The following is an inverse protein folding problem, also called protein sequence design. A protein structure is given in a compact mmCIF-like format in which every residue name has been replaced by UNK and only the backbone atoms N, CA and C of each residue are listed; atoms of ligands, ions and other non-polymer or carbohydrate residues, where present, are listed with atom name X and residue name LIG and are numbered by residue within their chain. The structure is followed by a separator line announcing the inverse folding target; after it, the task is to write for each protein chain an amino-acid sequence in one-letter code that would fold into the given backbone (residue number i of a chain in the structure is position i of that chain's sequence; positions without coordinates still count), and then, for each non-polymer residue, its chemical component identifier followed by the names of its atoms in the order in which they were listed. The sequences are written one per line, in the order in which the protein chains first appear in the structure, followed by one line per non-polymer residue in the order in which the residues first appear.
data_IF_094731920050
#
_entry.id   IF_094731920050
#
_cell.length_a   1.000
_cell.length_b   1.000
_cell.length_c   1.000
_cell.angle_alpha   90.00
_cell.angle_beta   90.00
_cell.angle_gamma   90.00
#
_symmetry.space_group_name_H-M   'P 1'
#
loop_
_entity.id
_entity.type
_entity.pdbx_description
1 polymer ?
#
# COMPACT_ATOMS: atom_id res chain seq x y z
N UNK A 1 5.12 0.65 23.91
CA UNK A 1 4.51 0.20 22.31
C UNK A 1 4.76 1.72 21.62
N UNK A 2 6.14 1.92 21.07
CA UNK A 2 5.79 3.17 20.43
C UNK A 2 4.66 3.80 19.41
N UNK A 3 3.61 4.39 19.31
CA UNK A 3 2.95 5.30 19.00
C UNK A 3 2.83 5.83 17.61
N UNK A 4 4.10 5.32 17.05
CA UNK A 4 4.78 6.67 15.88
C UNK A 4 4.68 5.85 14.69
N UNK A 5 3.99 4.61 14.29
CA UNK A 5 3.87 4.07 13.04
C UNK A 5 2.75 3.26 12.98
N UNK A 6 2.14 3.47 13.99
CA UNK A 6 0.57 2.66 13.79
C UNK A 6 -0.31 3.11 12.60
N UNK A 7 -1.32 2.52 11.48
CA UNK A 7 -2.03 2.97 10.63
C UNK A 7 -3.24 1.65 10.35
N UNK A 8 -3.95 2.35 9.74
CA UNK A 8 -5.53 1.73 9.56
C UNK A 8 -5.53 1.22 8.56
N UNK A 9 -6.27 0.47 7.79
CA UNK A 9 -7.27 0.34 6.16
C UNK A 9 -8.75 0.49 7.16
N UNK A 10 -9.48 0.81 6.67
CA UNK A 10 -11.01 0.93 7.13
C UNK A 10 -11.64 0.48 5.73
N UNK A 11 -12.35 -0.68 5.36
CA UNK A 11 -13.02 -0.53 4.54
C UNK A 11 -14.63 -0.29 4.44
N UNK A 12 -15.01 -0.04 3.41
CA UNK A 12 -16.01 0.82 3.19
C UNK A 12 -17.42 -0.25 4.10
N UNK A 13 -17.32 -1.40 4.59
CA UNK A 13 -18.08 -2.82 4.58
C UNK A 13 -18.02 -2.48 6.25
N UNK A 14 -16.87 -1.60 7.19
CA UNK A 14 -16.76 -1.81 8.38
C UNK A 14 -15.84 -2.66 8.94
N UNK A 15 -14.93 -3.36 8.07
CA UNK A 15 -13.80 -4.19 8.22
C UNK A 15 -12.48 -3.90 8.01
N UNK A 16 -12.18 -3.73 9.13
CA UNK A 16 -10.53 -2.96 9.28
C UNK A 16 -9.64 -3.87 9.53
N UNK A 17 -8.06 -3.37 9.15
CA UNK A 17 -6.93 -4.21 9.03
C UNK A 17 -5.85 -3.16 9.93
N UNK A 18 -5.25 -3.31 10.84
CA UNK A 18 -4.46 -2.94 11.99
C UNK A 18 -3.00 -3.60 11.02
N UNK A 19 -1.95 -2.08 10.90
CA UNK A 19 -0.43 -2.12 10.72
C UNK A 19 0.07 -1.17 10.82
N UNK A 20 1.05 -1.19 10.41
CA UNK A 20 1.92 -0.05 10.32
C UNK A 20 2.14 0.84 9.27
N UNK A 21 2.29 2.42 9.46
CA UNK A 21 2.58 3.20 8.34
C UNK A 21 3.65 2.59 7.77
N UNK A 22 3.69 3.00 6.06
CA UNK A 22 4.84 2.57 5.00
C UNK A 22 4.91 3.81 4.34
N UNK A 23 5.45 4.32 3.92
CA UNK A 23 5.70 5.03 2.87
C UNK A 23 5.37 6.77 3.48
N UNK A 24 4.93 7.47 2.72
CA UNK A 24 4.16 8.78 3.26
C UNK A 24 2.98 8.47 4.07
N UNK A 25 3.49 9.66 5.67
CA UNK A 25 2.39 9.26 6.83
C UNK A 25 1.18 10.39 6.24
N UNK A 26 0.23 9.92 6.28
CA UNK A 26 -1.27 10.77 5.58
C UNK A 26 -2.50 10.18 6.21
N UNK A 27 -3.42 10.05 4.98
CA UNK A 27 -4.52 9.40 4.96
C UNK A 27 -4.99 9.18 3.58
N UNK A 28 -5.53 8.21 2.83
CA UNK A 28 -5.65 8.19 1.67
C UNK A 28 -7.11 7.30 1.09
N UNK A 29 -7.85 7.64 0.12
CA UNK A 29 -9.28 6.71 -0.24
C UNK A 29 -9.08 6.50 -1.05
N UNK A 30 -9.27 5.23 -1.59
CA UNK A 30 -9.35 4.94 -3.09
C UNK A 30 -10.50 3.15 -2.78
N UNK A 31 -10.69 2.90 -4.20
CA UNK A 31 -11.03 1.85 -4.29
C UNK A 31 -9.70 0.33 -3.91
N UNK A 32 -9.86 -0.21 -2.78
CA UNK A 32 -9.10 -1.42 -2.40
C UNK A 32 -8.96 -2.71 -4.11
N UNK A 33 -8.11 -2.52 -4.36
CA UNK A 33 -7.57 -3.91 -5.09
C UNK A 33 -6.84 -4.88 -5.21
N UNK A 34 -6.24 -5.93 -5.54
CA UNK A 34 -5.60 -7.04 -5.07
C UNK A 34 -4.57 -7.27 -7.00
N UNK A 35 -3.26 -7.47 -5.95
CA UNK A 35 -2.48 -7.90 -7.66
C UNK A 35 -1.91 -9.08 -7.06
N UNK A 36 -1.66 -10.28 -7.70
CA UNK A 36 -0.99 -11.90 -7.33
C UNK A 36 0.56 -11.37 -8.08
N UNK A 37 0.95 -10.29 -8.27
CA UNK A 37 2.32 -10.30 -8.99
C UNK A 37 3.03 -10.75 -8.17
N UNK A 38 4.00 -11.50 -8.21
CA UNK A 38 5.32 -11.97 -6.98
C UNK A 38 6.28 -10.59 -7.35
N UNK A 39 6.40 -10.14 -8.04
CA UNK A 39 7.27 -9.08 -8.76
C UNK A 39 6.85 -7.86 -9.38
N UNK A 40 7.57 -7.18 -9.93
CA UNK A 40 6.54 -5.99 -10.80
C UNK A 40 6.05 -5.17 -9.92
N UNK A 41 6.26 -4.41 -8.80
CA UNK A 41 5.58 -3.36 -7.63
C UNK A 41 5.96 -2.37 -8.52
N UNK A 42 7.06 -1.97 -8.75
CA UNK A 42 7.31 -0.48 -9.23
C UNK A 42 6.68 -0.37 -10.57
N UNK A 43 6.19 -1.41 -11.19
CA UNK A 43 5.69 -1.08 -12.68
C UNK A 43 3.88 -0.92 -12.32
N UNK A 44 3.25 -1.95 -11.20
CA UNK A 44 2.04 -2.17 -10.44
C UNK A 44 2.08 -0.39 -10.19
N UNK A 45 3.01 0.24 -9.36
CA UNK A 45 2.76 1.83 -8.69
C UNK A 45 2.63 2.41 -9.56
N UNK A 46 3.58 2.65 -11.06
CA UNK A 46 3.42 3.38 -12.12
C UNK A 46 2.55 3.41 -13.32
N UNK A 47 1.77 2.32 -13.55
CA UNK A 47 0.82 1.95 -13.89
C UNK A 47 -0.87 2.87 -14.25
N UNK A 48 -1.25 3.62 -14.91
CA UNK A 48 -2.26 4.32 -14.87
C UNK A 48 -3.39 3.40 -14.51
N UNK A 49 -3.70 2.27 -15.11
CA UNK A 49 -4.90 1.22 -14.83
C UNK A 49 -5.18 1.41 -13.00
N UNK A 50 -4.06 1.64 -12.15
CA UNK A 50 -4.57 2.12 -10.68
C UNK A 50 -4.60 3.04 -9.85
N UNK A 51 -4.81 4.48 -11.13
CA UNK A 51 -5.20 5.31 -11.09
C UNK A 51 -6.13 5.64 -9.62
N UNK A 52 -6.47 5.79 -8.88
CA UNK A 52 -7.25 6.17 -7.38
C UNK A 52 -7.66 5.04 -6.95
N UNK A 53 -7.03 3.82 -7.19
CA UNK A 53 -6.76 2.25 -6.26
C UNK A 53 -5.90 2.58 -5.53
N UNK A 54 -6.21 1.61 -4.38
CA UNK A 54 -5.26 1.13 -3.15
C UNK A 54 -4.95 -0.04 -3.23
N UNK A 55 -3.76 -0.29 -3.89
CA UNK A 55 -3.38 -1.83 -4.65
C UNK A 55 -3.05 -2.53 -3.49
N UNK A 56 -3.61 -3.91 -3.31
CA UNK A 56 -2.99 -5.38 -1.84
C UNK A 56 -1.88 -5.47 -2.90
N UNK A 57 -0.82 -6.32 -2.54
CA UNK A 57 -0.25 -6.81 -3.11
C UNK A 57 -0.31 -8.33 -2.13
N UNK A 58 -0.36 -9.41 -3.22
CA UNK A 58 -0.46 -10.80 -1.91
C UNK A 58 0.85 -11.63 -1.77
N UNK A 59 1.92 -10.59 -2.60
CA UNK A 59 3.08 -11.53 -2.35
C UNK A 59 3.70 -10.95 -0.68
N UNK A 60 4.40 -11.75 0.13
CA UNK A 60 4.76 -11.31 1.28
C UNK A 60 5.54 -10.56 1.39
N UNK A 61 6.72 -10.60 0.70
CA UNK A 61 7.94 -9.88 0.57
C UNK A 61 7.68 -8.55 -0.70
N UNK A 62 7.70 -7.75 -0.47
CA UNK A 62 7.84 -6.40 -1.51
C UNK A 62 8.85 -5.35 -1.10
N UNK A 63 9.66 -5.47 -2.46
CA UNK A 63 10.22 -4.03 -1.93
C UNK A 63 11.95 -5.20 -2.36
N UNK A 64 11.63 -6.32 -2.60
CA UNK A 64 13.49 -6.84 -2.37
C UNK A 64 14.50 -6.62 -3.08
N UNK A 65 13.98 -6.20 -4.63
CA UNK A 65 14.85 -5.53 -5.63
C UNK A 65 14.61 -4.01 -5.51
N UNK A 66 14.48 -3.26 -4.10
CA UNK A 66 14.60 -1.93 -4.22
C UNK A 66 13.45 -1.25 -5.18
N UNK A 67 14.27 0.25 -5.85
CA UNK A 67 13.61 0.78 -6.75
C UNK A 67 14.50 1.45 -7.73
N UNK A 68 14.50 1.48 -8.97
CA UNK A 68 15.63 1.52 -10.17
C UNK A 68 15.41 2.64 -10.99
N UNK A 69 15.59 3.59 -11.67
CA UNK A 69 14.88 4.69 -12.38
C UNK A 69 14.73 3.94 -13.94
N UNK A 70 15.54 2.81 -14.15
CA UNK A 70 14.96 2.18 -15.37
C UNK A 70 13.74 1.63 -15.65
N UNK A 71 12.90 0.84 -14.96
CA UNK A 71 11.88 0.06 -14.83
C UNK A 71 10.54 1.28 -14.44
N UNK A 72 10.71 2.53 -14.76
CA UNK A 72 9.61 3.76 -14.98
C UNK A 72 8.42 3.66 -15.51
N UNK A 73 7.56 3.48 -15.69
CA UNK A 73 6.22 3.25 -16.88
C UNK A 73 6.19 4.57 -17.11
N UNK A 74 6.04 5.14 -15.99
CA UNK A 74 5.03 6.75 -16.08
C UNK A 74 6.07 7.36 -15.17
N UNK A 75 5.65 8.71 -15.93
CA UNK A 75 6.72 9.84 -14.77
C UNK A 75 6.37 10.50 -13.31
N UNK A 76 5.07 9.29 -12.91
CA UNK A 76 4.31 9.46 -11.36
C UNK A 76 3.69 7.71 -11.19
N UNK A 77 4.20 7.57 -9.83
CA UNK A 77 2.61 7.02 -8.99
C UNK A 77 1.51 7.08 -9.40
N UNK A 78 0.98 5.95 -9.77
CA UNK A 78 -0.92 6.34 -10.02
C UNK A 78 -1.55 5.82 -8.83
N UNK A 79 -1.02 5.08 -8.05
CA UNK A 79 -1.72 4.30 -6.74
C UNK A 79 -2.19 5.63 -6.26
N UNK A 80 -3.72 5.51 -5.67
CA UNK A 80 -3.63 6.26 -4.65
C UNK A 80 -2.95 5.62 -3.14
N UNK A 81 -2.79 4.75 -2.46
CA UNK A 81 -2.06 3.93 -1.51
C UNK A 81 -2.12 2.48 -2.14
N UNK A 82 -0.95 1.94 -0.72
CA UNK A 82 -0.47 0.73 -1.07
C UNK A 82 -0.37 -0.38 0.21
N UNK A 83 -0.53 -1.57 -0.02
CA UNK A 83 -0.97 -2.38 1.14
C UNK A 83 -0.02 -4.10 0.48
N UNK A 84 0.70 -3.63 1.85
CA UNK A 84 1.77 -5.26 1.53
C UNK A 84 1.75 -5.90 3.11
N UNK A 85 2.22 -7.15 2.94
CA UNK A 85 2.73 -7.81 3.95
C UNK A 85 3.57 -7.55 5.15
N UNK A 86 4.54 -7.61 4.36
CA UNK A 86 6.19 -6.69 4.84
C UNK A 86 6.74 -6.20 3.95
N UNK A 87 7.51 -5.40 4.27
CA UNK A 87 8.73 -4.40 3.10
C UNK A 87 9.93 -4.97 3.54
N UNK A 88 10.79 -5.56 2.77
CA UNK A 88 12.26 -5.68 2.31
C UNK A 88 12.99 -3.96 2.43
N UNK A 89 13.28 -4.02 3.69
CA UNK A 89 14.29 -2.54 4.30
C UNK A 89 15.09 -2.98 3.56
N UNK A 90 15.94 -3.59 3.16
CA UNK A 90 17.43 -3.43 2.55
C UNK A 90 17.29 -4.35 1.30
N UNK A 91 17.19 -3.56 0.14
CA UNK A 91 17.04 -4.32 -1.19
C UNK A 91 18.59 -4.69 -1.72
N UNK A 92 18.30 -6.20 -2.12
CA UNK A 92 19.24 -6.80 -3.01
C UNK A 92 19.50 -6.77 -3.93
N UNK A 93 19.82 -5.41 -4.66
CA UNK A 93 19.49 -5.47 -5.90
C UNK A 93 20.66 -4.74 -6.87
N UNK A 94 21.99 -5.18 -7.36
CA UNK A 94 23.06 -4.51 -7.97
C UNK A 94 22.18 -2.74 -8.86
N UNK A 95 21.05 -2.65 -9.52
CA UNK A 95 20.11 -1.95 -10.19
C UNK A 95 19.46 -0.97 -9.29
N UNK A 96 19.35 -1.04 -7.61
CA UNK A 96 18.62 -0.58 -6.80
C UNK A 96 19.51 0.97 -6.30
N UNK A 97 18.90 2.08 -6.51
CA UNK A 97 19.06 3.14 -6.16
C UNK A 97 18.52 3.56 -4.70
N UNK A 98 17.48 2.90 -4.31
CA UNK A 98 16.72 3.45 -2.99
C UNK A 98 15.48 2.56 -2.44
N UNK A 99 15.35 2.64 -1.52
CA UNK A 99 14.16 1.53 -1.13
C UNK A 99 12.58 2.02 -1.18
N UNK A 100 11.86 1.01 -1.33
CA UNK A 100 10.40 1.18 -1.68
C UNK A 100 9.89 2.34 -0.61
N UNK A 101 10.28 2.45 0.66
CA UNK A 101 9.49 3.19 1.50
C UNK A 101 10.09 4.42 0.88
N UNK A 102 11.28 4.90 1.24
CA UNK A 102 11.49 6.31 0.54
C UNK A 102 11.30 6.72 -0.70
N UNK A 103 11.14 5.65 -1.62
CA UNK A 103 10.19 6.13 -2.47
C UNK A 103 8.83 6.35 -3.09
N UNK A 104 8.20 5.47 -1.78
CA UNK A 104 6.80 6.20 -1.54
C UNK A 104 6.39 7.56 -0.27
N UNK A 105 7.53 7.74 0.27
CA UNK A 105 7.33 8.90 1.25
C UNK A 105 7.82 10.10 0.36
N UNK A 106 9.02 9.78 -0.84
CA UNK A 106 8.81 11.19 -1.99
C UNK A 106 7.85 11.52 -2.43
N UNK A 107 6.89 10.33 -2.56
CA UNK A 107 5.78 10.69 -4.05
C UNK A 107 4.69 11.29 -3.25
N UNK A 108 4.53 11.11 -1.69
CA UNK A 108 3.55 11.25 -0.98
C UNK A 108 2.66 9.85 -0.69
N UNK A 109 3.04 8.95 -1.31
CA UNK A 109 2.16 7.86 -1.00
C UNK A 109 2.10 7.27 -0.17
N UNK A 110 1.03 6.90 0.19
CA UNK A 110 0.50 6.90 1.75
C UNK A 110 0.72 5.35 1.69
N UNK A 111 1.12 4.30 2.52
CA UNK A 111 1.02 3.07 2.78
C UNK A 111 1.04 2.46 4.27
N UNK A 112 0.30 0.87 3.52
CA UNK A 112 0.30 0.17 4.81
C UNK A 112 0.72 -1.17 5.14
N UNK A 113 1.94 -1.50 5.61
CA UNK A 113 2.37 -2.41 5.97
C UNK A 113 1.87 -3.66 7.30
N UNK A 114 2.64 -5.17 7.53
CA UNK A 114 1.92 -5.74 8.62
C UNK A 114 0.60 -6.44 8.69
N UNK A 115 0.13 -5.29 7.22
CA UNK A 115 -1.18 -6.57 7.38
C UNK A 115 -1.37 -7.87 6.45
N UNK A 116 -2.47 -8.65 7.31
CA UNK A 116 -3.03 -9.94 6.39
C UNK A 116 -3.61 -9.91 5.30
N UNK A 117 -2.72 -9.49 4.04
CA UNK A 117 -2.86 -9.32 2.78
C UNK A 117 -3.73 -11.01 2.33
N UNK A 118 -4.04 -11.65 2.55
CA UNK A 118 -4.58 -12.94 2.32
C UNK A 118 -5.80 -12.70 2.90
N UNK A 119 -6.17 -12.50 4.27
CA UNK A 119 -7.60 -11.89 4.49
C UNK A 119 -8.11 -11.17 3.89
N UNK A 120 -7.69 -10.15 3.51
CA UNK A 120 -7.93 -8.77 2.89
C UNK A 120 -8.42 -9.38 1.56
N UNK A 121 -7.29 -10.09 0.59
CA UNK A 121 -7.61 -10.33 -1.11
C UNK A 121 -8.88 -11.77 -1.02
N UNK A 122 -8.84 -12.40 0.35
CA UNK A 122 -9.98 -13.30 0.37
C UNK A 122 -11.52 -12.33 0.64
N UNK A 123 -11.18 -11.07 1.42
CA UNK A 123 -12.93 -10.62 1.28
C UNK A 123 -13.17 -9.56 0.48
N UNK A 124 -12.16 -9.16 -0.32
CA UNK A 124 -12.34 -8.36 -2.11
C UNK A 124 -13.20 -9.55 -2.75
N UNK A 125 -12.47 -10.01 -3.15
CA UNK A 125 -12.48 -11.67 -3.73
C UNK A 125 -14.04 -12.02 -3.55
N UNK A 126 -14.32 -12.34 -2.25
CA UNK A 126 -15.60 -12.45 -2.10
C UNK A 126 -16.59 -12.19 -1.93
N UNK A 127 -16.69 -10.37 -1.46
CA UNK A 127 -17.50 -9.47 -1.46
C UNK A 127 -17.58 -8.07 -2.86
N UNK A 128 -16.66 -8.37 -3.63
CA UNK A 128 -16.32 -7.48 -4.64
C UNK A 128 -15.28 -6.15 -4.48
N UNK A 129 -15.14 -5.35 -5.66
CA UNK A 129 -14.01 -4.29 -4.70
C UNK A 129 -14.68 -3.23 -4.17
N UNK A 130 -14.33 -2.74 -3.43
CA UNK A 130 -15.00 -1.62 -2.17
C UNK A 130 -13.76 -0.31 -2.22
N UNK A 131 -14.30 0.41 -1.88
CA UNK A 131 -13.53 1.38 -1.05
C UNK A 131 -13.15 1.33 -0.08
N UNK A 132 -11.42 2.24 0.57
CA UNK A 132 -11.13 1.94 1.36
C UNK A 132 -10.36 3.01 2.33
N UNK A 133 -10.25 3.42 3.36
CA UNK A 133 -9.71 4.65 3.79
C UNK A 133 -8.15 4.01 4.45
N UNK A 134 -6.96 4.51 3.51
CA UNK A 134 -5.48 4.31 4.61
C UNK A 134 -5.65 5.34 5.68
N UNK A 135 -5.49 5.16 6.94
CA UNK A 135 -4.86 6.05 7.71
C UNK A 135 -3.92 6.00 8.37
N UNK A 136 -2.91 6.90 8.13
CA UNK A 136 -1.60 6.87 9.56
C UNK A 136 -1.23 8.07 10.69
N UNK A 137 -2.72 8.92 10.17
CA UNK A 137 -2.86 10.17 11.22
C UNK A 137 -3.91 9.95 12.54
N UNK A 138 -5.11 9.43 11.89
CA UNK A 138 -5.99 9.19 12.77
C UNK A 138 -6.58 7.82 13.03
N UNK A 139 -6.69 7.26 14.13
CA UNK A 139 -6.66 5.82 14.51
C UNK A 139 -8.29 5.81 14.66
N UNK A 140 -8.83 6.69 14.91
CA UNK A 140 -9.96 6.50 15.25
C UNK A 140 -11.28 6.35 14.30
N UNK A 141 -12.30 5.05 14.12
CA UNK A 141 -12.67 4.56 13.88
C UNK A 141 -13.73 5.46 13.05
N UNK A 142 -14.10 5.59 14.18
CA UNK A 142 -15.33 6.43 14.61
C UNK A 142 -15.62 8.05 13.19
N UNK A 143 -14.54 8.93 13.57
CA UNK A 143 -13.92 9.62 12.61
C UNK A 143 -13.42 9.42 11.34
N UNK A 144 -12.84 8.31 10.81
CA UNK A 144 -13.08 8.07 9.96
C UNK A 144 -14.57 7.33 9.36
N UNK A 145 -15.51 6.84 9.78
CA UNK A 145 -16.58 6.25 9.31
C UNK A 145 -17.81 7.36 8.80
N UNK A 146 -17.05 8.15 8.27
CA UNK A 146 -17.83 9.57 7.96
C UNK A 146 -19.11 9.31 6.53
N UNK A 147 -19.99 8.60 7.06
CA UNK A 147 -21.09 8.27 6.30
C UNK A 147 -22.23 9.48 6.46
#
# INVERSE_FOLDING_TARGET
MNKSNSAILLLADGRIFEGKSFGYQGETVGEVCFNTGMTGYQEILTDPSYCKQIVTMTSPHIGNYGINEEDIESENIQVAGFVIKEETMTPSNWRSTQSLGEYLKKNKIVGIKEIDTRSLTRHIRDKGAMNGIISSNDLDIQSLDKN
#
